data_IF_995541613988
#
_entry.id   IF_995541613988
#
_cell.length_a   1.000
_cell.length_b   1.000
_cell.length_c   1.000
_cell.angle_alpha   90.00
_cell.angle_beta   90.00
_cell.angle_gamma   90.00
#
_symmetry.space_group_name_H-M   'P 1'
#
loop_
_entity.id
_entity.type
_entity.pdbx_description
1 polymer ?
#
# COMPACT_ATOMS: atom_id res chain seq x y z
N UNK A 1 -10.67 22.59 21.21
CA UNK A 1 -9.55 21.32 21.58
C UNK A 1 -9.95 20.70 20.64
N UNK A 2 -8.97 20.15 19.51
CA UNK A 2 -8.60 19.88 18.63
C UNK A 2 -7.87 18.47 18.87
N UNK A 3 -8.42 17.01 18.33
CA UNK A 3 -7.90 15.84 18.20
C UNK A 3 -8.20 14.92 16.87
N UNK A 4 -6.65 14.25 16.91
CA UNK A 4 -6.91 13.94 15.55
C UNK A 4 -6.60 12.34 16.12
N UNK A 5 -7.47 11.43 15.41
CA UNK A 5 -7.13 9.53 15.58
C UNK A 5 -6.24 9.24 14.49
N UNK A 6 -5.14 8.18 14.84
CA UNK A 6 -4.45 7.75 14.71
C UNK A 6 -4.28 6.65 13.99
N UNK A 7 -5.69 5.89 14.98
CA UNK A 7 -5.41 4.36 14.84
C UNK A 7 -6.93 4.27 14.64
N UNK A 8 -7.22 3.87 13.43
CA UNK A 8 -8.34 3.18 12.88
C UNK A 8 -9.13 2.43 12.40
N UNK A 9 -9.60 1.71 12.98
CA UNK A 9 -9.95 -0.12 11.49
C UNK A 9 -11.21 0.65 11.21
N UNK A 10 -11.20 0.67 9.70
CA UNK A 10 -12.59 1.30 8.97
C UNK A 10 -13.06 -0.23 8.12
N UNK A 11 -14.22 -0.37 7.49
CA UNK A 11 -14.74 -1.70 6.97
C UNK A 11 -13.84 -2.34 5.93
N UNK A 12 -12.60 -1.88 5.66
CA UNK A 12 -11.51 -2.30 4.73
C UNK A 12 -10.16 -3.16 5.76
N UNK A 13 -10.48 -3.06 6.91
CA UNK A 13 -10.26 -4.14 8.29
C UNK A 13 -11.28 -5.92 7.93
N UNK A 14 -10.61 -6.35 7.01
CA UNK A 14 -11.75 -7.61 6.82
C UNK A 14 -12.02 -8.37 8.32
N UNK A 15 -13.39 -8.37 8.66
CA UNK A 15 -13.75 -9.24 9.92
C UNK A 15 -12.99 -8.71 11.17
N UNK A 16 -12.79 -7.06 10.94
CA UNK A 16 -12.33 -6.53 12.81
C UNK A 16 -12.24 -5.37 12.76
N UNK A 17 -12.78 -4.33 11.31
CA UNK A 17 -13.54 -2.88 11.50
C UNK A 17 -14.41 -3.15 10.85
N UNK A 18 -15.75 -2.03 11.59
CA UNK A 18 -16.48 -1.30 11.35
C UNK A 18 -16.84 0.16 11.28
N UNK A 19 -16.15 1.08 11.16
CA UNK A 19 -15.83 2.40 11.16
C UNK A 19 -15.87 2.80 9.73
N UNK A 20 -17.23 2.50 9.23
CA UNK A 20 -17.41 2.49 7.71
C UNK A 20 -17.01 4.46 7.17
N UNK A 21 -16.15 4.10 6.46
CA UNK A 21 -15.89 5.74 5.53
C UNK A 21 -16.57 6.78 5.62
N UNK A 22 -17.73 6.39 5.02
CA UNK A 22 -18.91 7.79 5.32
C UNK A 22 -19.08 8.31 6.50
N UNK A 23 -19.29 7.39 7.66
CA UNK A 23 -19.91 7.39 8.84
C UNK A 23 -18.64 8.40 9.83
N UNK A 24 -17.82 8.03 9.15
CA UNK A 24 -16.11 8.25 10.13
C UNK A 24 -16.09 9.73 9.44
N UNK A 25 -15.87 9.87 8.77
CA UNK A 25 -15.62 11.41 7.29
C UNK A 25 -16.49 12.57 8.19
N UNK A 26 -17.95 11.83 8.51
CA UNK A 26 -19.21 12.78 8.61
C UNK A 26 -18.67 12.80 10.51
N UNK A 27 -18.55 12.17 11.11
CA UNK A 27 -18.55 12.47 12.73
C UNK A 27 -17.26 13.38 12.25
N UNK A 28 -15.98 12.93 12.18
CA UNK A 28 -14.83 13.75 11.72
C UNK A 28 -15.25 15.21 12.01
N UNK A 29 -16.00 15.36 10.59
CA UNK A 29 -16.63 16.80 10.35
C UNK A 29 -17.30 17.42 11.50
N UNK A 30 -18.59 17.19 11.92
CA UNK A 30 -19.14 17.53 13.17
C UNK A 30 -18.75 17.70 14.67
N UNK A 31 -17.33 17.03 14.45
CA UNK A 31 -16.52 17.25 16.12
C UNK A 31 -15.35 18.47 15.80
N UNK A 32 -15.11 18.47 14.03
CA UNK A 32 -14.32 19.93 13.67
C UNK A 32 -13.02 19.31 13.93
N UNK A 33 -12.47 18.12 13.42
CA UNK A 33 -11.12 17.63 13.46
C UNK A 33 -10.48 17.91 12.33
N UNK A 34 -9.63 18.35 12.21
CA UNK A 34 -8.84 18.91 11.10
C UNK A 34 -8.27 17.31 10.19
N UNK A 35 -7.69 16.41 10.60
CA UNK A 35 -7.94 15.39 9.83
C UNK A 35 -8.32 13.48 10.77
N UNK A 36 -8.01 13.12 9.96
CA UNK A 36 -8.22 11.23 10.77
C UNK A 36 -7.45 10.66 9.73
N UNK A 37 -7.09 9.55 10.52
CA UNK A 37 -6.35 7.98 9.85
C UNK A 37 -7.82 7.35 9.72
N UNK A 38 -6.96 6.24 8.66
CA UNK A 38 -7.31 5.12 8.61
C UNK A 38 -5.97 4.11 8.41
N UNK A 39 -6.38 2.82 9.72
CA UNK A 39 -4.80 2.03 9.55
C UNK A 39 -5.35 0.46 9.91
N UNK A 40 -5.92 0.32 8.51
CA UNK A 40 -6.47 -0.99 8.11
C UNK A 40 -5.82 -2.10 8.58
N UNK A 41 -6.17 -2.95 9.25
CA UNK A 41 -5.60 -4.20 9.34
C UNK A 41 -4.97 -5.10 8.11
N UNK A 42 -3.69 -5.14 7.21
CA UNK A 42 -3.53 -5.96 6.40
C UNK A 42 -4.34 -4.91 4.86
N UNK A 43 -4.45 -4.20 5.05
CA UNK A 43 -5.43 -3.65 3.74
C UNK A 43 -4.67 -2.28 3.72
N UNK A 44 -4.71 -1.69 2.89
CA UNK A 44 -5.05 -0.35 2.24
C UNK A 44 -5.85 -0.02 0.92
N UNK A 45 -7.26 -0.72 1.15
CA UNK A 45 -7.50 -0.81 -0.02
C UNK A 45 -8.66 0.31 -0.13
N UNK A 46 -8.91 0.92 1.25
CA UNK A 46 -9.88 2.13 1.68
C UNK A 46 -9.25 3.18 1.02
N UNK A 47 -7.73 3.33 0.73
CA UNK A 47 -7.17 4.75 0.70
C UNK A 47 -7.77 5.62 -0.22
N UNK A 48 -7.71 5.26 -1.34
CA UNK A 48 -8.32 6.26 -2.64
C UNK A 48 -9.90 7.03 -2.25
N UNK A 49 -10.78 5.93 -1.32
CA UNK A 49 -12.11 6.50 -1.51
C UNK A 49 -11.98 7.22 -0.26
N UNK A 50 -11.15 6.79 1.06
CA UNK A 50 -11.21 7.92 2.10
C UNK A 50 -10.71 8.88 1.41
N UNK A 51 -9.62 9.08 0.90
CA UNK A 51 -8.95 10.32 0.59
C UNK A 51 -10.02 11.14 -0.53
N UNK A 52 -10.34 10.56 -0.89
CA UNK A 52 -11.79 11.32 -1.61
C UNK A 52 -12.57 11.94 -0.45
N UNK A 53 -13.01 11.26 -0.04
CA UNK A 53 -14.35 11.58 1.21
C UNK A 53 -14.06 12.49 2.09
N UNK A 54 -12.68 12.43 2.37
CA UNK A 54 -12.09 13.57 3.72
C UNK A 54 -11.67 14.70 2.46
N UNK A 55 -10.90 14.91 1.77
CA UNK A 55 -11.28 16.11 0.57
C UNK A 55 -12.82 16.66 1.02
N UNK A 56 -13.83 16.06 0.08
CA UNK A 56 -14.83 16.77 -0.11
C UNK A 56 -15.52 17.41 1.24
N UNK A 57 -14.93 16.43 2.14
CA UNK A 57 -15.60 17.00 3.33
C UNK A 57 -14.84 17.87 3.97
N UNK A 58 -13.68 18.27 3.51
CA UNK A 58 -11.87 19.42 4.13
C UNK A 58 -11.53 19.08 5.41
N UNK A 59 -11.38 17.96 5.62
CA UNK A 59 -10.65 17.25 5.80
C UNK A 59 -9.04 16.79 5.56
N UNK A 60 -8.45 16.82 6.41
CA UNK A 60 -7.03 15.74 5.97
C UNK A 60 -6.58 13.99 5.79
N UNK A 61 -6.98 13.59 5.43
CA UNK A 61 -6.55 12.20 5.45
C UNK A 61 -5.34 11.90 5.80
N UNK A 62 -5.07 11.09 6.89
CA UNK A 62 -3.59 9.96 6.57
C UNK A 62 -3.95 8.76 6.22
N UNK A 63 -3.18 8.17 5.61
CA UNK A 63 -3.10 6.52 5.29
C UNK A 63 -2.42 5.62 6.28
N UNK A 64 -2.59 4.90 6.79
CA UNK A 64 -1.69 3.89 7.40
C UNK A 64 -2.17 2.90 7.25
N UNK A 65 -1.18 1.84 8.07
CA UNK A 65 -1.39 0.11 7.73
C UNK A 65 -0.76 -0.32 9.07
N UNK A 66 -2.10 -1.32 9.93
CA UNK A 66 -1.41 -1.77 10.50
C UNK A 66 -0.96 -2.97 10.47
N UNK A 67 0.23 -3.54 10.70
CA UNK A 67 0.52 -5.09 10.08
C UNK A 67 1.97 -5.34 10.87
N UNK A 68 2.02 -6.95 11.10
CA UNK A 68 2.33 -7.59 11.62
C UNK A 68 3.80 -7.59 11.38
N UNK A 69 5.09 -7.86 12.28
CA UNK A 69 6.32 -7.91 12.08
C UNK A 69 6.73 -9.07 12.98
N UNK A 70 7.59 -10.12 12.00
CA UNK A 70 7.96 -11.05 12.67
C UNK A 70 8.93 -10.71 13.14
N UNK A 71 9.83 -11.06 14.22
CA UNK A 71 11.39 -10.86 14.89
C UNK A 71 12.16 -12.30 14.26
N UNK A 72 12.21 -12.46 13.65
CA UNK A 72 12.93 -13.51 12.56
C UNK A 72 14.59 -13.71 13.35
N UNK A 73 15.04 -12.49 13.87
CA UNK A 73 16.20 -12.39 14.17
C UNK A 73 16.54 -13.06 15.90
N UNK A 74 15.37 -13.29 17.05
CA UNK A 74 15.16 -13.59 17.96
C UNK A 74 14.52 -14.67 18.45
N UNK A 75 12.56 -14.77 18.73
CA UNK A 75 12.23 -15.45 19.43
C UNK A 75 11.05 -15.89 18.30
N UNK A 76 11.02 -15.65 17.33
CA UNK A 76 9.91 -15.95 16.25
C UNK A 76 8.47 -15.43 16.44
N UNK A 77 8.36 -14.07 17.67
CA UNK A 77 6.82 -13.65 17.54
C UNK A 77 6.45 -12.61 17.06
N UNK A 78 5.57 -12.22 16.12
CA UNK A 78 5.55 -11.27 15.78
C UNK A 78 4.28 -10.41 16.28
N UNK A 79 4.88 -9.24 15.89
CA UNK A 79 3.76 -8.15 17.01
C UNK A 79 3.32 -6.94 15.81
N UNK A 80 2.01 -6.25 16.13
CA UNK A 80 2.09 -5.49 15.37
C UNK A 80 2.35 -4.39 15.90
N UNK A 81 2.87 -3.54 14.49
CA UNK A 81 2.88 -2.12 14.38
C UNK A 81 1.82 -1.13 13.39
N UNK A 82 1.93 0.34 13.75
CA UNK A 82 1.47 1.46 13.08
C UNK A 82 1.99 1.63 11.98
N UNK A 83 1.65 1.73 10.60
CA UNK A 83 2.62 2.82 9.74
C UNK A 83 2.02 3.76 9.24
N UNK A 84 1.96 4.82 9.06
CA UNK A 84 1.36 6.55 8.51
C UNK A 84 2.25 6.73 7.74
N UNK A 85 1.76 6.64 6.05
CA UNK A 85 2.42 7.72 5.30
C UNK A 85 2.47 8.65 5.39
N UNK A 86 3.45 9.53 5.15
CA UNK A 86 4.05 10.95 5.56
C UNK A 86 4.23 11.90 3.96
N UNK A 87 4.41 10.78 3.51
CA UNK A 87 4.01 11.38 1.67
C UNK A 87 3.82 10.10 0.53
N UNK A 88 3.98 10.48 -0.72
CA UNK A 88 3.64 9.43 -1.68
C UNK A 88 4.70 8.24 -1.63
N UNK A 89 6.62 8.62 -1.04
CA UNK A 89 6.81 7.59 -1.30
C UNK A 89 6.58 6.47 0.03
N UNK A 90 6.48 6.84 1.56
CA UNK A 90 5.72 6.81 2.50
C UNK A 90 4.39 5.61 1.92
N UNK A 91 3.58 6.39 0.81
CA UNK A 91 2.19 5.22 0.91
C UNK A 91 2.67 3.94 -0.01
N UNK A 92 3.83 4.43 -1.38
CA UNK A 92 4.38 3.43 -1.81
C UNK A 92 5.40 2.29 -1.22
N UNK A 93 5.93 2.55 -0.29
CA UNK A 93 6.06 2.01 0.67
C UNK A 93 5.24 1.13 1.67
N UNK A 94 4.16 1.52 1.89
CA UNK A 94 2.80 0.71 2.48
C UNK A 94 2.39 -0.49 1.60
N UNK A 95 2.43 0.09 -0.15
CA UNK A 95 1.93 -0.31 -0.77
C UNK A 95 2.83 -1.87 -0.93
N UNK A 96 4.11 -1.78 -0.93
CA UNK A 96 5.12 -2.77 -0.97
C UNK A 96 5.35 -3.76 0.44
N UNK A 97 5.00 -3.56 1.97
CA UNK A 97 5.22 -4.04 2.54
C UNK A 97 3.76 -4.71 2.50
N UNK A 98 2.72 -4.53 2.08
CA UNK A 98 1.48 -5.73 2.21
C UNK A 98 1.49 -6.08 0.98
N UNK A 99 2.24 -5.86 0.10
CA UNK A 99 1.89 -6.99 -1.14
C UNK A 99 3.55 -8.15 -0.46
N UNK A 100 4.47 -8.07 -0.02
CA UNK A 100 5.72 -8.20 0.42
C UNK A 100 5.29 -9.54 1.56
N UNK A 101 3.90 -9.05 1.97
CA UNK A 101 3.42 -10.11 3.40
C UNK A 101 2.47 -10.81 3.04
N UNK A 102 1.62 -10.23 2.05
CA UNK A 102 0.21 -11.17 1.85
C UNK A 102 1.31 -12.28 0.16
N UNK A 103 2.35 -11.85 -0.25
CA UNK A 103 2.74 -13.14 -1.22
C UNK A 103 3.85 -13.75 0.05
N UNK A 104 4.03 -13.80 1.07
CA UNK A 104 4.42 -14.84 2.07
C UNK A 104 3.64 -15.50 2.39
N UNK A 105 2.07 -15.16 3.00
CA UNK A 105 1.57 -15.71 3.18
C UNK A 105 -0.25 -14.97 3.44
N UNK A 106 -1.34 -15.17 2.50
CA UNK A 106 -2.43 -14.31 2.27
C UNK A 106 -3.15 -14.82 3.51
N UNK A 107 -3.11 -15.77 4.62
CA UNK A 107 -3.65 -15.95 5.25
C UNK A 107 -3.51 -15.02 6.56
N UNK A 108 -1.88 -15.06 7.16
CA UNK A 108 -1.40 -13.91 7.83
C UNK A 108 -0.83 -13.11 7.50
N UNK A 109 -0.81 -12.36 6.89
CA UNK A 109 0.23 -11.52 6.54
C UNK A 109 1.25 -10.84 7.45
N UNK A 110 2.61 -11.06 7.07
CA UNK A 110 3.24 -10.44 8.26
C UNK A 110 4.54 -10.31 7.56
N UNK A 111 5.58 -9.39 8.00
CA UNK A 111 6.76 -9.15 7.41
C UNK A 111 8.04 -9.28 8.59
N UNK A 112 8.68 -9.43 7.91
CA UNK A 112 10.28 -9.20 8.51
C UNK A 112 10.62 -7.74 9.00
N UNK A 113 11.41 -7.57 10.14
CA UNK A 113 12.33 -6.68 10.39
C UNK A 113 13.34 -6.43 9.30
N UNK A 114 13.61 -7.37 8.43
CA UNK A 114 14.83 -6.42 7.01
C UNK A 114 13.90 -5.93 6.32
N UNK A 115 12.32 -6.66 5.95
CA UNK A 115 11.96 -5.68 5.36
C UNK A 115 11.32 -4.54 5.58
N UNK A 116 10.87 -4.70 6.99
CA UNK A 116 11.11 -3.17 7.36
C UNK A 116 11.58 -2.32 7.04
N UNK A 117 13.25 -2.45 7.24
CA UNK A 117 14.35 -1.54 7.26
C UNK A 117 14.61 -1.17 5.77
N UNK A 118 14.17 -1.96 4.73
CA UNK A 118 14.01 -1.85 3.28
C UNK A 118 13.06 -0.88 3.10
N UNK A 119 12.10 -0.67 3.35
CA UNK A 119 11.08 0.18 3.25
C UNK A 119 10.45 1.22 4.25
N UNK A 120 11.47 1.69 4.80
CA UNK A 120 10.68 2.74 6.08
C UNK A 120 10.63 4.24 5.43
N UNK A 121 11.45 4.38 4.63
CA UNK A 121 11.49 5.79 3.72
C UNK A 121 9.66 6.28 3.77
N UNK A 122 10.20 7.54 4.09
CA UNK A 122 8.38 7.98 4.13
C UNK A 122 7.40 7.98 5.08
N UNK A 123 7.86 6.74 6.07
CA UNK A 123 7.05 6.54 7.27
C UNK A 123 7.23 7.44 8.41
N UNK A 124 5.75 6.97 9.00
CA UNK A 124 6.00 7.85 10.65
C UNK A 124 5.10 5.94 11.43
N UNK A 125 6.09 5.78 12.23
CA UNK A 125 5.75 4.70 13.29
C UNK A 125 5.63 4.47 14.33
N UNK A 126 4.31 3.85 14.46
CA UNK A 126 3.94 3.66 16.13
C UNK A 126 4.08 2.30 16.72
N UNK A 127 4.62 2.48 17.87
CA UNK A 127 5.26 1.04 18.54
C UNK A 127 4.03 0.19 18.68
N UNK A 128 2.38 0.42 19.05
CA UNK A 128 1.44 -0.32 19.09
C UNK A 128 1.21 0.03 20.65
N UNK A 129 0.18 -0.43 21.09
CA UNK A 129 0.10 -0.15 22.56
C UNK A 129 0.10 -1.73 23.04
N UNK A 130 -0.33 -2.97 23.93
CA UNK A 130 -0.47 -4.19 24.62
C UNK A 130 -0.03 -4.85 23.37
N UNK A 131 -0.45 -4.87 22.22
CA UNK A 131 -0.32 -6.01 21.35
C UNK A 131 1.25 -5.56 20.40
N UNK A 132 2.10 -4.59 21.23
CA UNK A 132 3.28 -4.12 20.18
C UNK A 132 4.39 -5.08 20.82
N UNK A 133 5.44 -5.07 20.44
CA UNK A 133 6.89 -5.64 20.64
C UNK A 133 7.49 -5.38 21.83
N UNK A 134 7.32 -3.77 22.29
CA UNK A 134 7.81 -3.03 23.35
C UNK A 134 6.55 -3.44 24.60
N UNK A 135 5.34 -3.13 24.70
CA UNK A 135 5.05 -3.50 25.78
C UNK A 135 4.90 -4.42 26.00
N UNK A 136 5.08 -5.74 25.26
CA UNK A 136 4.81 -6.64 25.77
C UNK A 136 6.26 -7.63 26.44
N UNK A 137 7.08 -6.90 25.72
CA UNK A 137 8.52 -7.09 26.72
C UNK A 137 8.46 -6.40 27.82
N UNK A 138 7.96 -4.78 28.00
CA UNK A 138 8.07 -4.18 29.57
C UNK A 138 6.84 -5.25 30.24
N UNK A 139 5.83 -5.80 30.06
CA UNK A 139 5.10 -6.56 30.92
C UNK A 139 5.80 -7.50 31.17
N UNK A 140 6.26 -8.44 30.59
CA UNK A 140 6.77 -9.51 30.88
C UNK A 140 8.16 -9.84 31.70
N UNK A 141 8.97 -8.22 32.24
CA UNK A 141 9.81 -7.44 32.94
C UNK A 141 11.16 -7.59 32.48
N UNK A 142 11.09 -7.35 31.47
CA UNK A 142 12.38 -7.69 29.88
C UNK A 142 12.42 -6.35 29.63
N UNK A 143 12.85 -5.28 30.26
CA UNK A 143 13.06 -3.47 30.32
C UNK A 143 14.19 -3.73 29.37
N UNK A 144 15.59 -4.34 29.22
CA UNK A 144 16.60 -4.23 28.91
C UNK A 144 16.58 -4.41 27.57
N UNK A 145 15.63 -5.65 27.23
CA UNK A 145 15.33 -5.89 25.70
C UNK A 145 14.44 -4.49 25.01
N UNK A 146 12.95 -4.36 25.56
CA UNK A 146 12.33 -3.66 25.40
C UNK A 146 13.32 -2.02 24.92
N UNK A 147 14.56 -1.78 25.37
CA UNK A 147 14.96 -0.69 25.66
C UNK A 147 16.04 -1.34 23.46
N UNK A 148 16.17 -2.19 23.64
CA UNK A 148 17.26 -2.75 22.52
C UNK A 148 16.25 -2.69 21.36
N UNK A 149 14.92 -2.83 21.21
CA UNK A 149 14.08 -3.45 20.84
C UNK A 149 13.68 -1.59 20.17
N UNK A 150 13.47 -0.74 21.38
CA UNK A 150 12.94 0.88 21.06
C UNK A 150 13.87 0.93 19.90
N UNK A 151 15.24 1.04 20.82
CA UNK A 151 16.40 1.72 19.98
C UNK A 151 16.57 1.28 18.43
N UNK A 152 16.23 0.15 18.22
CA UNK A 152 16.50 -0.77 16.73
C UNK A 152 15.08 0.07 15.77
N UNK A 153 14.17 0.08 16.26
CA UNK A 153 12.89 0.87 15.39
C UNK A 153 13.04 2.31 15.87
N UNK A 154 13.91 2.90 16.95
CA UNK A 154 14.45 4.50 16.59
C UNK A 154 15.24 4.55 15.33
N UNK A 155 16.47 3.32 15.67
CA UNK A 155 17.71 3.48 14.41
C UNK A 155 16.57 3.98 13.04
N UNK A 156 15.63 3.36 12.22
CA UNK A 156 15.14 3.25 11.28
C UNK A 156 14.00 4.35 11.39
N UNK A 157 12.99 4.64 11.92
CA UNK A 157 12.21 6.11 11.22
C UNK A 157 12.85 7.32 12.10
N UNK A 158 13.90 6.86 12.85
CA UNK A 158 14.26 8.26 13.65
C UNK A 158 13.27 9.18 14.30
N UNK A 159 13.60 10.30 14.10
CA UNK A 159 12.20 11.70 14.49
C UNK A 159 10.89 11.37 14.23
N UNK A 160 10.84 10.35 13.29
CA UNK A 160 9.33 9.77 13.01
C UNK A 160 8.50 8.41 13.53
N UNK A 161 9.16 8.19 14.58
CA UNK A 161 9.06 6.80 15.47
C UNK A 161 8.26 7.73 17.04
N UNK A 162 7.34 6.87 17.35
CA UNK A 162 6.48 7.41 18.19
C UNK A 162 6.16 6.25 18.97
N UNK A 163 5.55 6.19 20.50
CA UNK A 163 5.55 5.19 21.61
C UNK A 163 3.91 5.36 21.48
N UNK A 164 2.93 4.50 21.25
CA UNK A 164 2.00 4.46 20.96
C UNK A 164 1.12 4.05 22.35
N UNK A 165 0.43 5.26 23.22
CA UNK A 165 -0.31 4.23 24.25
C UNK A 165 -2.03 5.03 24.42
N UNK A 166 -2.94 3.83 24.76
CA UNK A 166 -4.35 3.74 24.70
C UNK A 166 -4.30 3.47 25.99
N UNK A 167 -5.80 3.78 26.16
CA UNK A 167 -6.65 3.59 27.73
C UNK A 167 -8.09 2.98 27.95
N UNK A 168 -8.27 1.98 27.78
CA UNK A 168 -9.18 1.50 27.88
C UNK A 168 -9.84 0.72 29.00
N UNK A 169 -9.41 1.38 30.30
CA UNK A 169 -9.52 0.88 31.62
C UNK A 169 -8.98 -0.48 32.23
N UNK A 170 -8.04 -0.78 31.05
CA UNK A 170 -7.39 -2.31 31.16
C UNK A 170 -6.45 -2.04 32.05
N UNK A 171 -6.30 -3.31 33.75
CA UNK A 171 -5.22 -3.26 33.55
C UNK A 171 -3.91 -3.48 33.41
N UNK A 172 -3.63 -3.84 32.10
CA UNK A 172 -2.64 -4.51 31.74
C UNK A 172 -2.32 -3.47 31.11
N UNK A 173 -2.98 -2.54 30.41
CA UNK A 173 -2.81 -1.21 29.93
C UNK A 173 -2.15 0.30 30.97
N UNK A 174 -2.76 -0.14 31.89
CA UNK A 174 -2.23 0.95 33.00
C UNK A 174 -0.82 0.65 33.46
N UNK A 175 -0.30 -0.42 33.44
CA UNK A 175 1.49 -0.99 33.77
C UNK A 175 1.90 -0.89 32.73
N UNK A 176 1.78 -1.19 31.26
CA UNK A 176 2.30 -1.05 30.24
C UNK A 176 2.50 0.14 29.74
N UNK A 177 1.25 1.08 30.12
CA UNK A 177 1.62 2.85 29.68
C UNK A 177 2.63 3.30 30.38
N UNK A 178 2.37 2.88 32.11
CA UNK A 178 3.45 3.61 33.22
C UNK A 178 4.87 3.37 32.62
N UNK A 179 5.01 2.07 32.34
CA UNK A 179 6.35 1.58 31.69
C UNK A 179 6.85 2.36 30.47
N UNK A 180 5.86 2.07 29.81
CA UNK A 180 6.32 3.18 28.88
C UNK A 180 6.94 4.66 28.18
N UNK A 181 6.04 5.21 29.82
CA UNK A 181 6.39 6.51 29.82
C UNK A 181 7.36 6.78 30.41
N UNK A 182 8.00 5.84 31.57
CA UNK A 182 9.11 5.98 32.04
C UNK A 182 10.32 5.41 30.77
N UNK A 183 9.95 4.63 30.10
CA UNK A 183 11.30 4.61 28.88
C UNK A 183 11.34 5.77 28.08
N UNK A 184 10.07 6.39 27.59
CA UNK A 184 9.59 7.88 26.53
C UNK A 184 10.83 8.72 27.31
N UNK A 185 10.75 8.69 28.93
CA UNK A 185 11.43 9.97 29.31
C UNK A 185 13.11 9.52 29.27
N UNK A 186 13.45 8.17 29.23
CA UNK A 186 14.50 8.03 28.93
C UNK A 186 15.03 8.01 27.72
N UNK A 187 14.60 7.15 26.65
CA UNK A 187 14.83 7.38 25.59
C UNK A 187 14.98 8.83 24.60
N UNK A 188 14.11 9.81 25.01
CA UNK A 188 13.43 10.81 24.51
C UNK A 188 12.73 10.85 23.30
N UNK A 189 11.75 9.35 22.83
CA UNK A 189 10.96 9.13 22.05
C UNK A 189 9.12 9.84 22.39
N UNK A 190 9.13 10.68 21.51
CA UNK A 190 7.61 11.00 21.48
C UNK A 190 6.42 10.27 21.65
N UNK A 191 5.31 10.45 22.67
CA UNK A 191 4.30 9.44 23.07
C UNK A 191 3.14 10.28 22.34
N UNK A 192 2.59 9.08 21.63
CA UNK A 192 0.83 9.38 20.94
C UNK A 192 -0.34 9.08 21.77
N UNK A 193 -1.41 10.00 21.62
CA UNK A 193 -2.26 9.04 22.73
C UNK A 193 -3.19 8.63 21.08
N UNK A 194 -4.01 6.92 21.13
CA UNK A 194 -4.93 6.93 19.97
C UNK A 194 -5.26 5.79 21.00
N UNK A 195 -6.66 5.56 20.03
CA UNK A 195 -8.41 4.55 21.12
C UNK A 195 -8.14 3.25 20.08
N UNK A 196 -7.65 2.79 19.30
CA UNK A 196 -7.69 1.49 18.24
C UNK A 196 -9.06 1.24 17.67
N UNK A 197 -9.54 2.48 17.19
CA UNK A 197 -10.91 2.67 17.07
C UNK A 197 -11.72 1.40 15.87
N UNK A 198 -12.55 0.55 16.15
CA UNK A 198 -12.73 -0.71 15.38
C UNK A 198 -14.46 -0.33 14.97
N UNK A 199 -15.10 0.65 15.72
CA UNK A 199 -16.54 1.06 15.49
C UNK A 199 -16.77 2.53 16.25
N UNK A 200 -18.14 2.77 15.37
CA UNK A 200 -18.27 4.63 15.36
C UNK A 200 -19.17 4.97 17.14
N UNK A 201 -20.09 3.87 17.21
CA UNK A 201 -20.18 4.49 18.86
C UNK A 201 -20.29 3.13 19.58
N UNK A 202 -20.11 3.71 20.96
CA UNK A 202 -19.85 2.39 21.78
C UNK A 202 -21.35 1.15 21.87
N UNK A 203 -22.18 1.74 21.32
CA UNK A 203 -23.50 0.37 21.62
C UNK A 203 -23.17 -0.40 19.82
N UNK A 204 -22.37 -0.25 19.01
CA UNK A 204 -22.26 -0.69 18.00
C UNK A 204 -21.33 -1.78 18.17
N UNK A 205 -20.64 -2.11 19.48
CA UNK A 205 -19.78 -3.30 19.80
C UNK A 205 -20.23 -4.25 19.48
N UNK A 206 -21.32 -4.58 19.91
CA UNK A 206 -22.20 -6.15 19.16
C UNK A 206 -21.95 -5.93 18.17
N UNK A 207 -21.67 -5.47 17.18
CA UNK A 207 -20.96 -5.78 15.34
C UNK A 207 -19.93 -6.32 15.12
N UNK A 208 -18.52 -5.99 16.14
CA UNK A 208 -17.43 -6.56 16.22
C UNK A 208 -17.50 -8.14 16.84
N UNK A 209 -18.29 -8.17 17.94
CA UNK A 209 -18.56 -9.44 18.48
C UNK A 209 -19.11 -10.63 17.47
N UNK A 210 -20.24 -9.98 16.73
CA UNK A 210 -20.42 -10.68 15.61
C UNK A 210 -19.31 -11.26 14.59
N UNK A 211 -18.78 -10.00 14.32
CA UNK A 211 -17.54 -10.36 13.01
C UNK A 211 -16.72 -11.56 13.81
N UNK A 212 -16.24 -11.40 14.95
CA UNK A 212 -15.80 -12.09 15.47
C UNK A 212 -16.04 -13.72 15.68
N UNK A 213 -17.01 -13.63 15.39
CA UNK A 213 -18.22 -14.99 15.54
C UNK A 213 -18.09 -15.62 14.15
N UNK A 214 -18.56 -14.92 13.05
CA UNK A 214 -18.05 -14.91 11.97
C UNK A 214 -16.74 -15.53 11.72
N UNK A 215 -15.71 -14.80 11.99
CA UNK A 215 -14.26 -14.96 12.21
C UNK A 215 -13.91 -16.55 12.37
N UNK A 216 -14.42 -16.77 13.79
CA UNK A 216 -13.91 -18.02 14.25
C UNK A 216 -15.11 -19.02 13.94
N UNK A 217 -16.09 -19.17 12.72
CA UNK A 217 -16.93 -19.90 12.92
C UNK A 217 -17.65 -20.50 13.80
N UNK A 218 -18.49 -19.76 14.84
CA UNK A 218 -19.07 -19.82 16.51
C UNK A 218 -20.25 -18.99 16.03
N UNK A 219 -21.10 -19.59 17.23
CA UNK A 219 -21.93 -18.86 17.88
C UNK A 219 -22.22 -17.92 18.59
N UNK A 220 -23.09 -16.88 18.42
CA UNK A 220 -22.78 -15.53 19.11
C UNK A 220 -23.11 -15.48 20.68
N UNK A 221 -24.05 -16.99 21.40
CA UNK A 221 -23.88 -17.60 22.73
C UNK A 221 -22.22 -18.29 22.82
N UNK A 222 -21.36 -18.45 22.04
CA UNK A 222 -20.46 -19.09 22.63
C UNK A 222 -19.85 -18.08 23.31
N UNK A 223 -18.82 -18.77 24.34
CA UNK A 223 -17.92 -18.09 25.52
C UNK A 223 -16.88 -17.20 24.75
N UNK A 224 -16.19 -17.59 23.58
CA UNK A 224 -15.47 -17.08 22.55
C UNK A 224 -16.26 -15.78 22.02
N UNK A 225 -17.74 -15.70 21.77
CA UNK A 225 -17.94 -14.51 21.07
C UNK A 225 -17.53 -13.25 20.96
N UNK A 226 -17.42 -12.48 22.21
CA UNK A 226 -16.64 -11.86 22.86
C UNK A 226 -15.37 -11.27 22.08
N UNK A 227 -15.20 -10.22 21.17
CA UNK A 227 -13.72 -10.00 20.56
C UNK A 227 -13.20 -9.20 21.56
N UNK A 228 -13.38 -8.02 22.60
CA UNK A 228 -12.91 -7.33 23.66
C UNK A 228 -13.16 -7.67 24.67
N UNK A 229 -11.96 -7.09 25.35
CA UNK A 229 -12.56 -7.35 27.23
C UNK A 229 -13.60 -6.24 27.36
N UNK A 230 -13.30 -5.39 26.84
CA UNK A 230 -14.31 -4.22 27.01
C UNK A 230 -14.88 -3.38 25.28
N UNK A 231 -15.53 -2.17 26.05
CA UNK A 231 -16.69 -1.87 25.12
C UNK A 231 -15.95 -0.25 24.49
N UNK A 232 -14.81 0.03 24.61
CA UNK A 232 -14.38 1.49 24.76
C UNK A 232 -13.23 1.35 23.21
N UNK A 233 -13.58 0.73 22.63
CA UNK A 233 -12.80 0.88 21.02
C UNK A 233 -13.77 1.33 20.04
N UNK A 234 -14.48 2.60 20.10
CA UNK A 234 -15.46 3.56 19.01
C UNK A 234 -14.35 4.61 19.36
N UNK A 235 -15.12 5.12 17.82
CA UNK A 235 -14.64 6.78 17.28
C UNK A 235 -14.62 7.59 18.61
N UNK A 236 -14.73 7.82 19.52
CA UNK A 236 -14.49 8.91 20.95
C UNK A 236 -14.45 10.38 20.47
N UNK A 237 -14.91 10.88 21.14
CA UNK A 237 -14.80 12.29 21.26
C UNK A 237 -13.31 12.96 21.37
N UNK A 238 -13.04 14.10 21.21
CA UNK A 238 -12.02 15.23 21.97
C UNK A 238 -12.01 15.61 22.98
N UNK A 239 -13.32 15.55 23.73
CA UNK A 239 -13.64 15.68 25.27
C UNK A 239 -13.50 14.52 25.82
N UNK A 240 -14.04 13.14 25.33
CA UNK A 240 -13.93 12.02 25.74
C UNK A 240 -12.54 11.16 26.22
N UNK A 241 -11.85 11.70 24.68
CA UNK A 241 -10.58 11.22 24.62
C UNK A 241 -9.29 12.33 25.94
N UNK A 242 -9.29 13.67 26.09
CA UNK A 242 -9.02 14.07 26.86
C UNK A 242 -9.88 13.39 28.70
N UNK A 243 -10.46 12.89 28.71
CA UNK A 243 -10.90 12.45 30.43
C UNK A 243 -9.96 11.14 30.21
N UNK A 244 -9.79 10.44 29.44
CA UNK A 244 -8.76 9.62 29.24
C UNK A 244 -7.73 10.13 29.88
N UNK A 245 -7.39 11.03 29.97
CA UNK A 245 -5.65 11.36 30.19
C UNK A 245 -5.75 13.14 30.37
N UNK A 246 -4.94 13.19 31.93
CA UNK A 246 -4.83 14.59 32.02
C UNK A 246 -3.28 14.98 31.75
N UNK A 247 -2.41 14.25 31.96
CA UNK A 247 -1.00 14.12 31.79
C UNK A 247 -0.57 13.38 31.48
N UNK A 248 0.75 13.11 30.11
CA UNK A 248 1.21 14.34 29.90
C UNK A 248 0.11 15.46 28.65
N UNK A 249 0.26 16.99 28.36
CA UNK A 249 -0.29 16.70 27.30
C UNK A 249 0.38 16.48 26.30
N UNK A 250 1.39 16.52 26.11
CA UNK A 250 2.12 15.96 24.52
C UNK A 250 1.19 14.82 24.21
N UNK A 251 0.86 14.13 24.72
CA UNK A 251 -0.25 13.21 23.89
C UNK A 251 -1.21 13.37 23.20
N UNK A 252 -1.73 14.76 23.56
CA UNK A 252 -2.80 15.53 22.87
C UNK A 252 -1.80 16.29 21.43
N UNK A 253 -0.85 17.26 21.75
CA UNK A 253 -0.43 17.97 20.73
C UNK A 253 0.53 16.69 19.82
N UNK A 254 1.16 15.84 20.09
CA UNK A 254 1.67 14.86 19.38
C UNK A 254 0.64 13.86 17.87
N UNK A 255 -0.49 13.94 18.75
CA UNK A 255 -1.05 13.63 17.36
C UNK A 255 -1.85 14.58 16.26
N UNK A 256 -1.76 16.28 16.83
CA UNK A 256 -1.71 17.42 16.16
C UNK A 256 -0.68 17.50 15.23
N UNK A 257 0.90 17.39 15.72
CA UNK A 257 1.61 17.74 14.79
C UNK A 257 2.15 16.37 13.92
N UNK A 258 1.90 15.04 14.61
CA UNK A 258 1.48 13.80 13.49
C UNK A 258 0.83 14.92 11.89
N UNK A 259 -0.17 14.73 12.44
CA UNK A 259 -0.97 15.68 11.21
C UNK A 259 -0.48 16.46 10.59
N UNK A 260 -0.20 17.61 11.16
CA UNK A 260 0.46 18.66 10.24
C UNK A 260 2.26 18.00 9.31
N UNK A 261 2.27 17.42 9.53
CA UNK A 261 3.46 16.69 9.21
C UNK A 261 3.38 15.39 7.90
N UNK A 262 2.48 15.49 7.37
CA UNK A 262 1.29 14.68 6.41
C UNK A 262 1.50 15.36 5.15
N UNK A 263 2.38 15.20 4.54
CA UNK A 263 2.26 15.45 2.73
C UNK A 263 1.63 14.63 1.90
N UNK A 264 0.82 13.87 1.89
CA UNK A 264 0.55 13.65 1.00
C UNK A 264 -1.46 13.47 0.16
N UNK A 265 -1.49 13.90 -0.87
CA UNK A 265 -2.51 14.01 -1.71
C UNK A 265 -3.16 13.31 -2.43
N UNK A 266 -3.54 12.11 -1.93
CA UNK A 266 -3.34 10.87 -2.76
C UNK A 266 -4.61 11.05 -4.17
N UNK A 267 -5.25 11.27 -3.86
CA UNK A 267 -6.53 11.42 -4.92
C UNK A 267 -6.01 12.13 -5.80
N UNK A 268 -5.62 13.55 -5.86
CA UNK A 268 -4.88 14.85 -6.48
C UNK A 268 -3.85 13.58 -7.49
N UNK A 269 -2.67 13.25 -6.85
CA UNK A 269 -1.80 12.58 -7.66
C UNK A 269 -2.33 11.40 -8.74
N UNK A 270 -3.28 10.31 -8.14
CA UNK A 270 -4.17 9.15 -8.83
C UNK A 270 -5.08 9.74 -10.14
N UNK A 271 -5.54 10.62 -9.74
CA UNK A 271 -6.06 11.07 -10.91
C UNK A 271 -5.56 12.28 -12.39
N UNK A 272 -4.26 13.34 -12.01
CA UNK A 272 -3.61 14.16 -12.43
C UNK A 272 -2.81 13.08 -13.16
N UNK A 273 -2.23 11.90 -12.38
CA UNK A 273 -1.05 10.96 -13.27
C UNK A 273 -1.39 9.92 -13.55
N UNK A 274 -2.26 9.65 -14.52
CA UNK A 274 -2.50 8.96 -15.26
C UNK A 274 -1.52 8.02 -16.45
N UNK A 275 -0.48 6.72 -15.66
CA UNK A 275 0.87 6.33 -16.46
C UNK A 275 0.05 5.11 -16.85
N UNK A 276 -0.45 5.60 -18.42
CA UNK A 276 -0.71 4.50 -19.19
C UNK A 276 0.71 4.19 -19.91
N UNK A 277 0.54 2.88 -19.79
CA UNK A 277 1.88 1.73 -20.42
C UNK A 277 2.29 2.46 -21.63
N UNK A 278 3.01 2.86 -21.81
CA UNK A 278 3.70 3.53 -23.18
C UNK A 278 3.95 1.98 -23.77
N UNK A 279 3.38 1.00 -24.64
CA UNK A 279 4.08 0.15 -25.39
C UNK A 279 4.61 1.34 -26.75
N UNK A 280 5.84 1.13 -26.65
CA UNK A 280 6.89 1.16 -27.84
C UNK A 280 6.35 -0.10 -29.04
N UNK A 281 5.64 0.31 -29.66
CA UNK A 281 5.52 -0.98 -30.93
C UNK A 281 6.49 -0.23 -31.58
N UNK A 282 7.57 -1.38 -32.21
CA UNK A 282 8.39 -1.42 -33.31
C UNK A 282 8.13 -0.83 -34.35
N UNK A 283 8.55 -0.05 -34.81
CA UNK A 283 8.10 0.56 -36.11
C UNK A 283 8.35 -0.35 -37.32
N UNK A 284 7.16 -0.97 -37.66
CA UNK A 284 7.25 -2.21 -38.95
C UNK A 284 7.56 -1.33 -40.25
N UNK A 285 9.15 -1.45 -40.76
CA UNK A 285 9.26 -1.34 -41.94
C UNK A 285 8.43 -2.27 -42.89
N UNK A 286 8.58 -2.08 -44.05
CA UNK A 286 8.39 -2.97 -45.68
C UNK A 286 9.48 -3.81 -45.46
N UNK A 287 10.31 -3.69 -45.04
CA UNK A 287 11.47 -5.17 -44.70
C UNK A 287 11.69 -5.31 -43.79
N UNK A 288 10.88 -4.62 -42.59
CA UNK A 288 10.96 -5.61 -41.13
C UNK A 288 9.50 -6.59 -40.66
N UNK A 289 8.81 -6.16 -41.94
CA UNK A 289 7.77 -6.84 -42.26
C UNK A 289 7.59 -8.42 -42.64
N UNK A 290 8.52 -8.10 -44.45
CA UNK A 290 9.02 -9.10 -44.81
C UNK A 290 10.29 -10.23 -44.15
N UNK A 291 11.04 -9.73 -43.43
CA UNK A 291 12.17 -10.62 -43.02
C UNK A 291 10.98 -11.35 -41.94
N UNK A 292 10.07 -10.78 -41.48
CA UNK A 292 9.58 -12.03 -39.88
C UNK A 292 8.81 -13.01 -40.62
N UNK A 293 7.78 -12.28 -41.62
CA UNK A 293 7.33 -13.47 -42.69
C UNK A 293 7.85 -14.51 -42.72
N UNK A 294 9.09 -14.43 -43.27
CA UNK A 294 10.10 -15.18 -44.20
C UNK A 294 10.51 -16.20 -43.03
N UNK A 295 10.83 -15.86 -41.66
CA UNK A 295 11.33 -16.57 -40.63
C UNK A 295 10.26 -17.33 -40.27
N UNK A 296 8.74 -16.87 -40.10
CA UNK A 296 7.98 -17.79 -39.75
C UNK A 296 7.75 -19.00 -40.81
N UNK A 297 7.97 -18.42 -42.13
CA UNK A 297 7.96 -19.77 -43.30
C UNK A 297 9.53 -20.55 -43.25
N UNK A 298 10.49 -20.46 -42.31
CA UNK A 298 11.52 -21.18 -41.78
C UNK A 298 12.73 -20.80 -42.97
N UNK A 299 12.32 -19.31 -43.31
CA UNK A 299 13.48 -19.42 -44.97
C UNK A 299 15.01 -19.31 -44.43
N UNK A 300 16.00 -19.57 -44.84
CA UNK A 300 17.02 -19.53 -44.39
C UNK A 300 17.56 -18.27 -44.15
N UNK A 301 18.66 -17.89 -42.75
CA UNK A 301 18.57 -16.36 -42.39
C UNK A 301 19.64 -15.60 -43.48
N UNK A 302 20.05 -16.66 -44.31
CA UNK A 302 21.29 -16.27 -45.50
C UNK A 302 19.86 -15.78 -46.59
N UNK A 303 19.62 -16.40 -46.47
CA UNK A 303 18.37 -15.91 -47.90
C UNK A 303 17.67 -15.31 -47.80
N UNK A 304 17.32 -14.77 -46.44
CA UNK A 304 16.80 -13.70 -45.52
C UNK A 304 17.23 -12.41 -45.82
N UNK A 305 18.47 -12.38 -45.38
CA UNK A 305 19.00 -11.07 -45.58
C UNK A 305 19.54 -10.60 -47.02
N UNK A 306 19.56 -11.84 -47.68
CA UNK A 306 20.16 -11.70 -49.42
C UNK A 306 18.71 -10.53 -49.80
N UNK A 307 17.35 -11.58 -49.35
CA UNK A 307 16.15 -10.59 -50.56
C UNK A 307 15.62 -9.31 -49.66
N UNK A 308 16.21 -9.61 -48.25
CA UNK A 308 15.91 -7.66 -47.62
C UNK A 308 16.98 -6.83 -47.95
N UNK A 309 18.07 -7.30 -48.35
CA UNK A 309 19.10 -6.27 -48.83
C UNK A 309 18.37 -5.42 -50.16
N UNK A 310 17.73 -6.45 -51.25
CA UNK A 310 17.68 -5.80 -52.37
C UNK A 310 16.49 -5.35 -52.32
N UNK A 311 15.37 -5.54 -51.56
CA UNK A 311 14.59 -4.54 -51.00
C UNK A 311 14.97 -2.71 -51.31
N UNK A 312 14.69 -2.31 -52.49
CA UNK A 312 14.81 -0.57 -52.51
C UNK A 312 14.49 0.08 -51.36
N UNK A 313 15.35 1.16 -50.78
CA UNK A 313 15.00 2.36 -49.47
C UNK A 313 13.95 2.72 -50.11
N UNK A 314 13.47 2.84 -51.21
CA UNK A 314 12.24 4.20 -51.24
C UNK A 314 10.97 3.09 -51.48
N UNK A 315 10.85 2.10 -51.49
CA UNK A 315 9.70 0.97 -51.80
C UNK A 315 8.83 1.18 -50.32
N UNK A 316 7.74 1.58 -50.56
CA UNK A 316 7.02 1.71 -49.33
C UNK A 316 5.94 0.46 -49.04
N UNK A 317 6.20 -0.32 -50.05
CA UNK A 317 5.55 -2.05 -50.73
C UNK A 317 6.30 -2.88 -51.25
N UNK A 318 5.79 -4.10 -50.82
CA UNK A 318 6.82 -5.08 -51.83
C UNK A 318 6.31 -5.26 -53.16
N UNK A 319 5.28 -4.78 -53.42
CA UNK A 319 4.63 -4.83 -55.21
C UNK A 319 5.70 -3.39 -55.50
N UNK A 320 5.44 -2.19 -55.06
CA UNK A 320 6.82 -1.19 -55.31
C UNK A 320 7.94 -1.84 -55.57
N UNK A 321 8.73 -2.89 -54.73
CA UNK A 321 9.90 -2.97 -54.63
C UNK A 321 10.30 -3.97 -55.75
N UNK A 322 9.19 -5.08 -56.60
CA UNK A 322 8.82 -5.61 -57.54
C UNK A 322 9.38 -4.71 -58.83
N UNK A 323 8.73 -3.43 -58.60
CA UNK A 323 8.54 -3.19 -60.15
C UNK A 323 10.33 -1.95 -60.08
N UNK A 324 10.78 -1.71 -58.88
CA UNK A 324 11.99 -0.65 -58.62
C UNK A 324 13.25 -1.77 -59.32
N UNK A 325 12.86 -2.98 -58.48
CA UNK A 325 14.46 -4.23 -58.74
C UNK A 325 13.80 -5.55 -59.34
N UNK A 326 14.57 -5.87 -60.27
CA UNK A 326 14.28 -7.03 -61.25
C UNK A 326 14.89 -8.17 -60.56
N UNK A 327 15.71 -7.82 -59.70
CA UNK A 327 16.96 -8.43 -58.78
C UNK A 327 16.24 -9.30 -57.60
N UNK A 328 14.94 -7.98 -57.29
CA UNK A 328 14.35 -8.49 -56.16
C UNK A 328 12.97 -9.14 -56.25
N UNK A 329 12.26 -8.99 -57.81
CA UNK A 329 11.76 -9.70 -58.38
C UNK A 329 11.57 -11.14 -58.69
N UNK A 330 13.16 -11.40 -59.31
CA UNK A 330 13.64 -13.05 -59.76
C UNK A 330 13.57 -14.05 -58.37
N UNK A 331 14.20 -12.86 -57.93
CA UNK A 331 14.48 -13.90 -55.94
C UNK A 331 13.34 -14.17 -55.34
N UNK A 332 12.59 -12.94 -54.93
CA UNK A 332 11.58 -13.63 -54.67
C UNK A 332 10.03 -14.69 -54.79
N UNK A 333 10.46 -14.95 -56.31
CA UNK A 333 9.39 -15.70 -57.12
C UNK A 333 10.11 -16.80 -57.90
N UNK A 334 11.24 -17.18 -56.94
CA UNK A 334 11.90 -18.06 -57.21
C UNK A 334 11.89 -19.29 -57.01
N UNK A 335 11.06 -19.75 -55.79
CA UNK A 335 10.60 -21.14 -54.70
C UNK A 335 9.18 -20.10 -54.35
N UNK A 336 8.11 -21.58 -54.36
CA UNK A 336 6.56 -21.29 -54.09
C UNK A 336 6.81 -20.63 -52.23
N UNK A 337 7.94 -21.13 -51.75
CA UNK A 337 7.58 -20.25 -50.08
C UNK A 337 7.76 -18.99 -50.17
N UNK A 338 8.80 -18.28 -50.96
CA UNK A 338 9.39 -16.87 -51.10
C UNK A 338 8.26 -16.27 -51.43
N UNK A 339 7.25 -16.78 -52.77
CA UNK A 339 6.29 -15.77 -53.49
C UNK A 339 4.79 -16.27 -52.36
N UNK A 340 4.50 -17.25 -51.19
CA UNK A 340 3.46 -17.17 -50.43
C UNK A 340 3.59 -16.41 -49.02
N UNK A 341 5.10 -15.96 -48.61
CA UNK A 341 6.08 -14.97 -47.84
C UNK A 341 5.75 -13.94 -48.66
N UNK A 342 5.90 -13.53 -49.17
CA UNK A 342 5.48 -11.94 -50.40
C UNK A 342 4.12 -11.57 -50.12
N UNK A 343 3.35 -12.34 -50.88
CA UNK A 343 1.81 -12.10 -50.83
C UNK A 343 1.04 -11.97 -48.85
N UNK A 344 1.67 -12.22 -48.58
CA UNK A 344 1.14 -12.61 -47.19
C UNK A 344 2.00 -10.72 -46.50
N UNK A 345 2.85 -11.28 -46.85
CA UNK A 345 3.47 -9.46 -46.22
C UNK A 345 3.19 -8.32 -46.96
N UNK A 346 2.67 -8.24 -47.95
CA UNK A 346 2.06 -7.46 -48.78
C UNK A 346 0.69 -6.99 -48.29
N UNK A 347 -0.18 -7.88 -47.68
CA UNK A 347 -1.23 -7.90 -47.40
C UNK A 347 -0.59 -7.25 -44.97
N UNK A 348 0.33 -8.04 -45.03
CA UNK A 348 0.49 -7.13 -43.79
C UNK A 348 0.87 -6.12 -43.89
N UNK A 349 1.68 -5.54 -44.42
CA UNK A 349 2.23 -4.44 -45.05
C UNK A 349 1.33 -3.08 -44.69
N UNK A 350 0.24 -3.63 -45.51
CA UNK A 350 -1.01 -2.23 -45.58
C UNK A 350 -1.99 -2.80 -44.40
N UNK A 351 -1.86 -3.62 -43.79
CA UNK A 351 -2.65 -3.03 -42.31
C UNK A 351 -1.59 -2.53 -41.02
N UNK A 352 -0.38 -2.73 -41.24
CA UNK A 352 0.91 -2.39 -40.09
C UNK A 352 1.77 -0.94 -40.46
N UNK A 353 1.71 -1.01 -41.84
CA UNK A 353 2.30 0.11 -42.26
C UNK A 353 1.57 1.60 -42.13
N UNK A 354 1.57 2.75 -41.12
CA UNK A 354 1.38 3.61 -40.71
C UNK A 354 2.22 4.75 -41.33
N UNK A 355 1.56 5.21 -42.58
CA UNK A 355 2.49 6.39 -43.21
C UNK A 355 2.52 7.56 -42.60
N UNK A 356 2.29 7.72 -41.48
CA UNK A 356 2.22 8.96 -40.28
C UNK A 356 3.39 9.41 -39.65
N UNK A 357 4.33 9.13 -40.05
CA UNK A 357 5.99 9.41 -39.00
C UNK A 357 6.77 10.03 -40.05
N UNK A 358 6.60 10.09 -41.17
CA UNK A 358 7.16 11.12 -41.74
C UNK A 358 6.58 12.49 -42.39
N UNK A 359 5.78 13.33 -41.73
CA UNK A 359 5.49 15.10 -41.53
C UNK A 359 5.79 15.44 -40.42
#
# INVERSE_FOLDING_TARGET
MSFVHLHVHSEYSWLDGTCFIDNLVKKAKKQKMPAVAITDRNSIAGAVRFSKKCRDAGIQPIIGLEIEVLNDKTDGRAFSIILLAKNLEGFNNLSRLINLAHNRDPGVPKISKTQLQECDAGLICLSFSVVGEICTLLLENRDKEARVVSDWYKSIFNDNYYYEVQNHGLPREAIAMNKLLNMSYNSKVPVVLTNDCHYMERKDSIATDALNCIRKGIDFGHLDAKRFACNEYFFKTAKEMKSLFCFPPQLFSNTLSIADSIELDLYTESVENIVLPRIEYVNWDTKSIYREVLKVFRVPDRKIAELCDMIPLCAKTLIEAILQSTDFSCFSAEDYVCCEALDIAEKLIGTYYSPEIYE
#
